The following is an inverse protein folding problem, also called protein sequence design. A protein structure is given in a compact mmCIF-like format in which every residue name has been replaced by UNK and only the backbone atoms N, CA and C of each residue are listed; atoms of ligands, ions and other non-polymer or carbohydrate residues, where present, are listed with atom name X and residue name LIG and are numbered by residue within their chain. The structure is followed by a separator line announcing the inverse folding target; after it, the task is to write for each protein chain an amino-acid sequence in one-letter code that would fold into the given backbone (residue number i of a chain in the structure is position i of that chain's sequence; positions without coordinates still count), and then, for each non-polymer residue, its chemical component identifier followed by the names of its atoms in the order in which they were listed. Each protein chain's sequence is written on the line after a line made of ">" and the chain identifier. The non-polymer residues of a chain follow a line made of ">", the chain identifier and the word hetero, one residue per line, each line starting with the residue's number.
data_IF_835003442217
#
_entry.id   IF_835003442217
#
_cell.length_a   1.000
_cell.length_b   1.000
_cell.length_c   1.000
_cell.angle_alpha   90.00
_cell.angle_beta   90.00
_cell.angle_gamma   90.00
#
_symmetry.space_group_name_H-M   'P 1'
#
loop_
_entity.id
_entity.type
_entity.pdbx_description
1 polymer ?
#
# COMPACT_ATOMS: atom_id res chain seq x y z
N UNK A 1 -47.99 -5.67 -0.33
CA UNK A 1 -46.75 -5.45 0.05
C UNK A 1 -45.68 -6.37 -0.95
N UNK A 2 -45.21 -5.71 -2.08
CA UNK A 2 -44.42 -6.10 -2.56
C UNK A 2 -42.37 -6.00 -2.45
N UNK A 3 -42.17 -7.05 -2.31
CA UNK A 3 -40.93 -7.13 -1.58
C UNK A 3 -39.97 -6.26 -3.16
N UNK A 4 -39.33 -5.14 -2.67
CA UNK A 4 -38.97 -4.50 -3.86
C UNK A 4 -37.45 -5.11 -3.96
N UNK A 5 -37.44 -6.35 -4.77
CA UNK A 5 -35.76 -6.44 -5.58
C UNK A 5 -35.74 -5.62 -6.35
N UNK A 6 -34.56 -5.18 -5.82
CA UNK A 6 -33.49 -4.31 -6.96
C UNK A 6 -32.34 -3.76 -5.57
N UNK A 7 -32.18 -4.53 -4.54
CA UNK A 7 -30.86 -4.11 -3.50
C UNK A 7 -29.74 -5.59 -4.68
N UNK A 8 -29.54 -5.58 -5.51
CA UNK A 8 -28.15 -6.62 -5.97
C UNK A 8 -27.20 -6.65 -4.96
N UNK A 9 -26.45 -7.18 -4.34
CA UNK A 9 -25.90 -7.93 -3.51
C UNK A 9 -24.77 -7.29 -3.16
N UNK A 10 -24.77 -6.13 -3.89
CA UNK A 10 -23.38 -4.61 -3.72
C UNK A 10 -23.25 -4.35 -1.74
N UNK A 11 -24.18 -4.91 -1.19
CA UNK A 11 -24.12 -4.78 0.33
C UNK A 11 -22.75 -4.98 1.38
N UNK A 12 -22.80 -6.41 0.76
CA UNK A 12 -21.48 -7.60 1.21
C UNK A 12 -20.12 -7.30 0.16
N UNK A 13 -19.98 -6.83 -0.73
CA UNK A 13 -19.02 -6.11 -1.36
C UNK A 13 -17.98 -4.85 -1.31
N UNK A 14 -17.05 -4.70 -0.91
CA UNK A 14 -16.15 -3.36 -1.36
C UNK A 14 -15.41 -3.72 -2.42
N UNK A 15 -14.79 -2.32 -2.84
CA UNK A 15 -14.39 -2.25 -4.12
C UNK A 15 -12.40 -1.92 -3.66
N UNK A 16 -11.39 -2.54 -4.03
CA UNK A 16 -10.44 -1.55 -3.57
C UNK A 16 -9.39 -1.74 -5.33
N UNK A 17 -8.98 -0.38 -5.25
CA UNK A 17 -7.86 -0.23 -6.60
C UNK A 17 -6.43 0.42 -5.53
N UNK A 18 -5.50 -0.28 -5.82
CA UNK A 18 -3.78 -0.15 -5.94
C UNK A 18 -3.15 1.36 -6.30
N UNK A 19 -2.89 2.42 -6.31
CA UNK A 19 -2.00 2.94 -7.07
C UNK A 19 -0.57 3.00 -6.59
N UNK A 20 0.18 2.69 -7.67
CA UNK A 20 1.78 2.52 -6.94
C UNK A 20 2.32 3.74 -7.78
N UNK A 21 2.78 4.32 -7.09
CA UNK A 21 4.25 5.98 -7.58
C UNK A 21 5.17 5.83 -7.07
N UNK A 22 6.11 6.21 -7.74
CA UNK A 22 7.95 6.35 -7.14
C UNK A 22 7.99 7.39 -6.09
N UNK A 23 8.99 7.31 -5.42
CA UNK A 23 9.64 7.99 -4.86
C UNK A 23 8.91 9.19 -4.90
N UNK A 24 8.43 10.38 -3.49
CA UNK A 24 8.00 12.21 -4.02
C UNK A 24 6.25 11.93 -4.30
N UNK A 25 5.58 10.34 -4.78
CA UNK A 25 4.52 10.03 -5.12
C UNK A 25 4.08 10.39 -6.50
N UNK A 26 5.13 11.15 -7.04
CA UNK A 26 4.53 12.15 -8.60
C UNK A 26 5.02 11.50 -9.57
N UNK A 27 5.24 10.15 -10.10
CA UNK A 27 5.76 9.56 -10.87
C UNK A 27 4.74 7.97 -10.94
N UNK A 28 3.69 8.11 -11.44
CA UNK A 28 3.09 6.70 -11.25
C UNK A 28 3.90 5.75 -11.95
N UNK A 29 3.65 4.36 -11.33
CA UNK A 29 4.72 3.10 -11.53
C UNK A 29 3.96 1.88 -12.41
N UNK A 30 4.33 1.56 -13.53
CA UNK A 30 3.81 0.53 -14.44
C UNK A 30 4.85 -0.66 -13.98
N UNK A 31 4.11 -1.59 -14.22
CA UNK A 31 4.38 -3.45 -13.96
C UNK A 31 4.84 -3.49 -12.58
N UNK A 32 4.62 -2.94 -11.37
CA UNK A 32 4.27 -3.51 -10.10
C UNK A 32 3.34 -4.65 -9.66
N UNK A 33 3.69 -5.30 -9.78
CA UNK A 33 3.10 -6.49 -9.08
C UNK A 33 2.45 -6.41 -7.68
N UNK A 34 1.10 -6.14 -7.82
CA UNK A 34 0.37 -6.12 -6.62
C UNK A 34 -0.40 -7.84 -6.11
N UNK A 35 0.20 -8.11 -4.86
CA UNK A 35 -0.75 -9.23 -4.22
C UNK A 35 -1.89 -8.82 -3.07
N UNK A 36 -3.35 -9.65 -3.26
CA UNK A 36 -4.10 -9.15 -2.27
C UNK A 36 -4.34 -9.95 -1.29
N UNK A 37 -4.03 -10.33 -0.45
CA UNK A 37 -4.41 -11.70 0.64
C UNK A 37 -5.30 -11.59 1.44
N UNK A 38 -5.68 -12.17 2.11
CA UNK A 38 -6.53 -12.13 3.39
C UNK A 38 -6.26 -11.59 4.38
N UNK A 39 -6.95 -10.87 5.04
CA UNK A 39 -6.46 -10.08 6.45
C UNK A 39 -6.03 -11.33 7.88
N UNK A 40 -6.88 -12.11 7.67
CA UNK A 40 -6.25 -13.11 8.54
C UNK A 40 -4.91 -13.30 9.02
N UNK A 41 -3.62 -13.44 9.82
CA UNK A 41 -2.80 -13.68 10.15
C UNK A 41 -2.44 -15.36 10.07
N UNK A 42 -2.85 -16.24 9.53
CA UNK A 42 -3.20 -17.55 9.36
C UNK A 42 -3.06 -17.59 7.96
N UNK A 43 -4.23 -16.78 7.59
CA UNK A 43 -4.18 -17.22 5.93
C UNK A 43 -3.46 -16.46 4.99
N UNK A 44 -2.96 -17.15 4.09
CA UNK A 44 -1.87 -16.47 3.75
C UNK A 44 -2.49 -16.74 2.31
N UNK A 45 -3.61 -17.12 2.14
CA UNK A 45 -4.18 -16.94 0.36
C UNK A 45 -4.33 -15.78 -0.52
N UNK A 46 -3.91 -16.05 -1.27
CA UNK A 46 -3.83 -15.13 -2.87
C UNK A 46 -5.45 -15.30 -3.13
N UNK A 47 -5.90 -14.06 -2.87
CA UNK A 47 -6.76 -13.62 -3.28
C UNK A 47 -6.97 -13.10 -4.62
N UNK A 48 -6.40 -12.17 -4.70
CA UNK A 48 -5.59 -10.94 -5.93
C UNK A 48 -3.93 -11.36 -6.20
N UNK A 49 -3.81 -11.71 -7.55
CA UNK A 49 -2.19 -10.85 -8.26
C UNK A 49 -2.44 -10.24 -9.32
N UNK A 50 -2.46 -8.79 -9.22
CA UNK A 50 -2.67 -7.62 -10.24
C UNK A 50 -1.46 -7.27 -10.65
N UNK A 51 -1.00 -6.73 -11.93
CA UNK A 51 0.00 -5.84 -12.20
C UNK A 51 -1.23 -4.01 -12.51
N UNK A 52 0.19 -3.11 -11.97
CA UNK A 52 -0.55 -2.01 -12.12
C UNK A 52 -0.25 -1.39 -13.83
N UNK A 53 -0.93 -0.79 -14.79
CA UNK A 53 -0.89 -0.53 -15.96
C UNK A 53 -0.33 0.74 -15.79
N UNK A 54 0.35 1.35 -17.08
CA UNK A 54 0.85 2.95 -17.38
C UNK A 54 0.31 4.42 -16.46
N UNK A 55 -0.54 4.12 -15.80
CA UNK A 55 -1.14 4.92 -14.66
C UNK A 55 -0.51 4.92 -13.39
N UNK A 56 0.28 3.81 -13.39
CA UNK A 56 0.40 3.83 -12.14
C UNK A 56 -1.19 2.88 -10.83
N UNK A 57 -1.76 2.41 -11.65
CA UNK A 57 -3.46 1.82 -11.50
C UNK A 57 -3.20 0.63 -11.46
N UNK A 58 -3.42 -0.53 -10.67
CA UNK A 58 -3.98 -1.81 -10.69
C UNK A 58 -5.78 -1.59 -10.87
N UNK A 59 -6.49 -2.58 -12.01
CA UNK A 59 -7.87 -2.72 -12.09
C UNK A 59 -8.43 -2.65 -10.51
N UNK A 60 -9.76 -1.99 -10.34
CA UNK A 60 -10.48 -2.41 -9.39
C UNK A 60 -10.98 -3.62 -9.16
N UNK A 61 -10.61 -4.18 -7.62
CA UNK A 61 -11.41 -5.50 -7.58
C UNK A 61 -12.10 -5.90 -6.71
N UNK A 62 -13.00 -6.26 -6.84
CA UNK A 62 -14.61 -6.83 -5.71
C UNK A 62 -14.07 -8.01 -5.08
N UNK A 63 -13.93 -7.40 -3.39
CA UNK A 63 -13.54 -8.16 -2.20
C UNK A 63 -14.98 -8.10 -1.18
N UNK A 64 -14.60 -9.27 -0.68
CA UNK A 64 -15.97 -9.68 0.36
C UNK A 64 -16.04 -8.94 1.71
N UNK A 65 -17.37 -8.27 1.92
CA UNK A 65 -16.92 -6.97 3.07
C UNK A 65 -18.23 -7.60 3.73
N UNK A 66 -18.46 -7.50 5.01
CA UNK A 66 -19.68 -7.05 6.09
C UNK A 66 -20.38 -6.64 5.82
N UNK A 67 -21.88 -6.70 5.91
CA UNK A 67 -23.54 -5.81 4.81
C UNK A 67 -22.77 -4.38 5.41
N UNK A 68 -22.65 -3.17 5.30
CA UNK A 68 -22.76 -1.95 5.31
C UNK A 68 -23.72 -1.87 6.82
N UNK A 69 -24.78 -2.52 6.81
CA UNK A 69 -25.63 -2.37 7.50
C UNK A 69 -24.62 -2.31 9.16
N UNK A 70 -24.08 -3.75 9.19
CA UNK A 70 -23.15 -3.71 10.66
C UNK A 70 -22.25 -2.12 10.91
N UNK A 71 -21.66 -1.59 9.74
CA UNK A 71 -20.81 -0.50 9.79
C UNK A 71 -21.58 0.68 10.36
N UNK A 72 -23.11 0.59 10.31
CA UNK A 72 -24.31 1.40 11.42
C UNK A 72 -24.71 1.21 12.53
N UNK A 73 -24.37 -0.17 12.79
CA UNK A 73 -24.86 -0.41 13.90
C UNK A 73 -23.54 -1.02 15.14
N UNK A 74 -23.83 0.16 16.36
CA UNK A 74 -22.80 -0.18 16.99
C UNK A 74 -22.47 -1.33 17.83
N UNK A 75 -23.25 -2.38 17.35
CA UNK A 75 -22.93 -3.80 17.70
C UNK A 75 -21.32 -4.27 17.61
N UNK A 76 -20.73 -5.06 18.15
CA UNK A 76 -19.40 -5.30 18.31
C UNK A 76 -19.54 -7.02 17.67
N UNK A 77 -20.43 -7.58 17.86
CA UNK A 77 -20.28 -8.83 17.82
C UNK A 77 -20.19 -8.95 16.32
N UNK A 78 -21.00 -8.20 15.44
CA UNK A 78 -20.67 -8.23 13.76
C UNK A 78 -19.18 -7.39 13.28
N UNK A 79 -18.76 -8.01 12.56
CA UNK A 79 -17.69 -7.47 11.47
C UNK A 79 -18.26 -6.07 11.09
N UNK A 80 -17.54 -4.67 11.09
CA UNK A 80 -17.95 -3.59 10.33
C UNK A 80 -17.46 -3.35 8.99
N UNK A 81 -16.14 -4.35 8.94
CA UNK A 81 -15.46 -4.34 7.18
C UNK A 81 -14.60 -5.28 7.36
N UNK A 82 -13.93 -5.59 6.14
CA UNK A 82 -13.03 -6.31 6.37
C UNK A 82 -11.53 -6.63 6.25
N UNK A 83 -10.83 -7.51 6.48
CA UNK A 83 -9.24 -6.57 6.42
C UNK A 83 -8.75 -7.42 5.48
N UNK A 84 -7.55 -7.03 4.95
CA UNK A 84 -7.07 -7.33 3.96
C UNK A 84 -5.58 -6.86 4.13
N UNK A 85 -4.23 -7.85 3.19
CA UNK A 85 -3.14 -7.38 3.63
C UNK A 85 -2.77 -7.25 1.93
N UNK A 86 -1.95 -6.35 1.48
CA UNK A 86 -1.52 -5.67 0.42
C UNK A 86 0.00 -5.83 0.33
N UNK A 87 0.64 -6.82 -0.83
CA UNK A 87 2.06 -6.04 -0.94
C UNK A 87 2.12 -6.14 -2.29
N UNK A 88 3.04 -5.10 -2.60
CA UNK A 88 3.63 -4.73 -3.80
C UNK A 88 5.27 -5.00 -3.85
N UNK A 89 5.66 -5.37 -5.10
CA UNK A 89 6.33 -6.03 -5.75
C UNK A 89 7.03 -4.81 -7.09
N UNK A 90 8.08 -4.46 -7.39
CA UNK A 90 8.45 -4.01 -8.71
C UNK A 90 9.80 -4.02 -8.41
N UNK A 91 10.76 -4.34 -9.67
CA UNK A 91 12.07 -4.95 -10.24
C UNK A 91 12.47 -3.47 -9.85
N UNK A 92 13.98 -3.56 -8.82
CA UNK A 92 14.57 -2.38 -8.77
C UNK A 92 13.82 -1.16 -7.64
N UNK A 93 12.75 -1.23 -6.96
CA UNK A 93 12.33 -1.08 -6.20
C UNK A 93 12.35 -2.00 -4.56
N UNK A 94 12.83 -1.31 -3.07
CA UNK A 94 12.11 -1.97 -2.18
C UNK A 94 10.77 -2.42 -2.09
N UNK A 95 10.07 -3.73 -1.37
CA UNK A 95 8.81 -3.95 -1.69
C UNK A 95 8.07 -3.04 -0.52
N UNK A 96 7.07 -3.17 -0.75
CA UNK A 96 5.85 -2.41 0.18
C UNK A 96 5.07 -3.78 1.06
N UNK A 97 4.52 -3.37 2.43
CA UNK A 97 4.02 -4.23 2.64
C UNK A 97 2.83 -3.40 3.49
N UNK A 98 1.32 -3.59 3.17
CA UNK A 98 0.08 -2.86 3.97
C UNK A 98 -0.56 -3.99 4.42
N UNK A 99 -0.79 -4.61 6.23
CA UNK A 99 -1.51 -5.15 6.72
C UNK A 99 -2.07 -4.64 6.89
N UNK A 100 -4.04 -5.09 7.22
CA UNK A 100 -5.56 -5.28 7.80
C UNK A 100 -6.00 -3.58 6.60
N UNK A 101 -5.75 -3.75 5.98
CA UNK A 101 -6.59 -2.62 5.18
C UNK A 101 -7.72 -2.70 5.19
N UNK A 102 -8.49 -1.86 5.71
CA UNK A 102 -9.78 -1.63 5.93
C UNK A 102 -10.67 -1.82 4.27
N UNK A 103 -11.44 -2.65 4.05
CA UNK A 103 -12.79 -2.78 2.87
C UNK A 103 -13.98 -2.77 3.49
N UNK A 104 -14.80 -1.43 3.10
CA UNK A 104 -15.95 -1.57 3.30
C UNK A 104 -17.03 -1.58 2.42
N UNK A 105 -18.06 -2.12 2.50
CA UNK A 105 -18.78 -2.40 1.12
C UNK A 105 -19.91 -1.33 1.09
N UNK A 106 -19.93 -1.41 -0.35
CA UNK A 106 -20.01 -0.57 -1.42
C UNK A 106 -19.39 0.63 -1.72
N UNK A 107 -18.23 0.82 -1.18
CA UNK A 107 -17.46 1.81 -1.18
C UNK A 107 -15.82 1.26 -2.36
N UNK A 108 -15.46 2.60 -3.02
CA UNK A 108 -14.45 2.08 -3.66
C UNK A 108 -13.09 2.75 -3.01
N UNK A 109 -11.97 1.85 -2.11
CA UNK A 109 -11.14 2.18 -1.53
C UNK A 109 -9.89 2.61 -2.62
N UNK A 110 -9.27 3.14 -2.54
CA UNK A 110 -8.18 3.68 -3.42
C UNK A 110 -6.90 3.55 -2.22
N UNK A 111 -5.86 2.87 -2.30
CA UNK A 111 -4.88 2.32 -1.58
C UNK A 111 -3.44 2.95 -2.31
N UNK A 112 -2.89 4.43 -2.14
CA UNK A 112 -1.79 4.69 -2.36
C UNK A 112 -0.45 4.07 -1.91
N UNK A 113 0.44 3.53 -2.63
CA UNK A 113 1.62 3.07 -2.56
C UNK A 113 2.95 3.70 -3.28
N UNK A 114 3.68 4.09 -1.84
CA UNK A 114 5.10 4.69 -2.78
C UNK A 114 6.30 3.63 -2.76
N UNK A 115 7.03 3.26 -3.48
CA UNK A 115 7.93 2.24 -3.93
C UNK A 115 9.39 3.10 -4.24
N UNK A 116 10.58 3.13 -3.05
CA UNK A 116 11.17 2.95 -2.90
C UNK A 116 12.61 2.80 -4.07
N UNK A 117 13.03 3.52 -4.72
CA UNK A 117 14.25 2.36 -5.74
C UNK A 117 15.29 2.04 -4.67
N UNK A 118 15.69 0.98 -5.10
CA UNK A 118 16.88 0.14 -4.49
C UNK A 118 17.93 1.03 -4.86
N UNK A 119 18.48 2.39 -4.30
CA UNK A 119 19.68 2.34 -4.52
C UNK A 119 20.98 1.77 -4.45
N UNK A 120 21.70 1.41 -5.64
CA UNK A 120 22.63 0.14 -5.95
C UNK A 120 23.78 1.57 -5.01
N UNK A 121 24.12 1.62 -3.85
CA UNK A 121 25.16 2.16 -3.16
C UNK A 121 24.67 3.11 -1.71
N UNK A 122 24.93 2.50 -0.33
CA UNK A 122 25.23 3.37 0.41
C UNK A 122 26.87 3.55 -0.01
N UNK A 123 27.08 4.53 -0.74
CA UNK A 123 28.73 4.94 -0.63
C UNK A 123 28.06 6.01 0.89
N UNK A 124 28.89 5.73 1.46
CA UNK A 124 29.33 5.84 3.09
C UNK A 124 30.21 7.37 2.93
N UNK A 125 29.30 8.63 2.13
CA UNK A 125 30.43 9.41 2.43
C UNK A 125 30.93 9.94 3.83
N UNK A 126 31.54 9.42 4.63
CA UNK A 126 32.41 9.90 6.03
C UNK A 126 33.02 11.02 4.92
N UNK A 127 32.32 12.27 5.29
CA UNK A 127 33.34 13.55 4.92
C UNK A 127 33.44 13.90 6.35
N UNK A 128 34.18 13.46 6.82
CA UNK A 128 35.37 14.21 8.03
C UNK A 128 35.56 15.52 7.82
N UNK A 129 35.02 16.40 7.92
CA UNK A 129 34.97 17.62 8.12
C UNK A 129 36.56 18.13 7.98
N UNK A 130 37.24 18.36 6.83
CA UNK A 130 38.48 19.26 6.87
C UNK A 130 38.10 21.08 6.69
N UNK A 131 38.56 20.86 8.21
CA UNK A 131 38.62 22.65 8.61
C UNK A 131 39.62 23.05 8.83
N UNK A 132 40.69 23.64 7.57
CA UNK A 132 41.77 24.23 7.39
C UNK A 132 42.16 25.74 8.61
N UNK A 133 43.24 25.86 9.06
CA UNK A 133 43.79 26.46 8.77
C UNK A 133 45.71 26.93 9.39
N UNK A 134 46.63 27.23 8.37
CA UNK A 134 47.78 26.95 8.66
C UNK A 134 48.50 28.37 9.70
N UNK A 135 49.02 28.31 10.94
CA UNK A 135 49.95 29.24 11.04
C UNK A 135 51.36 28.57 11.56
N UNK A 136 52.83 29.30 10.68
CA UNK A 136 54.30 28.33 10.69
C UNK A 136 54.53 29.30 12.06
N UNK A 137 55.50 28.79 11.86
CA UNK A 137 56.68 29.31 12.78
C UNK A 137 57.22 28.99 14.21
N UNK A 138 58.37 28.05 14.25
CA UNK A 138 59.80 28.63 14.73
C UNK A 138 59.68 28.73 16.35
N UNK A 139 60.07 27.72 17.28
CA UNK A 139 60.75 28.17 17.83
C UNK A 139 61.61 26.49 18.50
N UNK A 140 62.84 26.46 18.38
CA UNK A 140 63.62 25.49 18.51
C UNK A 140 64.22 24.98 20.49
N UNK A 141 64.34 23.85 20.20
CA UNK A 141 64.58 23.17 21.86
C UNK A 141 64.17 23.55 22.99
#
# INVERSE_FOLDING_TARGET
>A
MTPNTNQIDNDSVGYLTVRVSTASGAIPLEGAAVTIRGGDIDDNSVIYSLTTSSDGLTPTVALAAPPRENSQSPSIEVPAYAVYNIDVFANGYSPAFFHNVPIFSGINSVQPVILLPLTENPTQNISQNVTEAPIGGDFVE
#
